data_IF_035459878340
#
_entry.id   IF_035459878340
#
_cell.length_a   1.000
_cell.length_b   1.000
_cell.length_c   1.000
_cell.angle_alpha   90.00
_cell.angle_beta   90.00
_cell.angle_gamma   90.00
#
_symmetry.space_group_name_H-M   'P 1'
#
loop_
_entity.id
_entity.type
_entity.pdbx_description
1 polymer ?
#
# COMPACT_ATOMS: atom_id res chain seq x y z
N UNK A 1 -16.75 12.02 -23.61
CA UNK A 1 -16.28 12.44 -24.77
C UNK A 1 -15.22 12.13 -24.86
N UNK A 2 -14.49 11.04 -25.53
CA UNK A 2 -13.15 10.64 -25.51
C UNK A 2 -13.46 10.18 -27.12
N UNK A 3 -12.20 10.34 -27.36
CA UNK A 3 -12.10 9.97 -29.21
C UNK A 3 -12.20 10.95 -29.81
N UNK A 4 -12.23 12.41 -29.63
CA UNK A 4 -12.10 13.62 -30.61
C UNK A 4 -10.42 13.60 -30.61
N UNK A 5 -10.30 14.73 -31.70
CA UNK A 5 -9.37 14.61 -32.11
C UNK A 5 -8.22 15.95 -31.18
N UNK A 6 -7.23 15.23 -30.94
CA UNK A 6 -6.31 15.72 -29.58
C UNK A 6 -4.94 16.54 -30.31
N UNK A 7 -5.29 16.71 -31.74
CA UNK A 7 -4.14 17.00 -32.24
C UNK A 7 -2.82 16.10 -32.51
N UNK A 8 -2.98 15.07 -31.93
CA UNK A 8 -2.19 13.85 -32.10
C UNK A 8 -2.89 12.40 -32.33
N UNK A 9 -4.19 12.54 -31.92
CA UNK A 9 -4.63 11.29 -32.11
C UNK A 9 -6.01 11.43 -33.08
N UNK A 10 -6.37 10.88 -33.87
CA UNK A 10 -7.97 10.53 -34.46
C UNK A 10 -8.39 9.24 -33.95
N UNK A 11 -9.57 9.24 -33.87
CA UNK A 11 -10.62 8.57 -33.63
C UNK A 11 -10.98 7.43 -34.84
N UNK A 12 -10.66 6.13 -34.97
CA UNK A 12 -11.23 5.58 -35.95
C UNK A 12 -12.86 5.29 -36.14
N UNK A 13 -13.20 5.29 -36.81
CA UNK A 13 -14.49 5.35 -38.01
C UNK A 13 -15.56 4.85 -36.90
N UNK A 14 -15.94 4.15 -36.21
CA UNK A 14 -17.18 3.64 -35.77
C UNK A 14 -17.39 3.69 -34.17
N UNK A 15 -16.55 4.74 -33.82
CA UNK A 15 -16.78 5.57 -32.16
C UNK A 15 -16.54 4.24 -31.28
N UNK A 16 -15.90 3.03 -31.88
CA UNK A 16 -16.44 1.34 -31.12
C UNK A 16 -15.16 1.60 -30.13
N UNK A 17 -16.05 1.26 -28.69
CA UNK A 17 -14.80 1.00 -27.96
C UNK A 17 -14.38 -0.56 -27.83
N UNK A 18 -13.56 -0.81 -28.00
CA UNK A 18 -12.92 -2.10 -28.19
C UNK A 18 -12.46 -2.90 -26.48
N UNK A 19 -12.09 -3.95 -26.81
CA UNK A 19 -11.97 -4.63 -25.28
C UNK A 19 -10.45 -6.10 -25.61
N UNK A 20 -9.54 -5.65 -25.18
CA UNK A 20 -8.78 -6.04 -25.76
C UNK A 20 -6.97 -6.82 -24.09
N UNK A 21 -6.47 -7.55 -24.21
CA UNK A 21 -5.23 -7.78 -23.58
C UNK A 21 -4.49 -6.34 -24.01
N UNK A 22 -3.51 -6.05 -22.94
CA UNK A 22 -2.72 -4.83 -23.35
C UNK A 22 -1.43 -5.07 -22.48
N UNK A 23 -0.67 -4.91 -23.69
CA UNK A 23 0.48 -5.29 -23.52
C UNK A 23 1.73 -3.70 -23.28
N UNK A 24 2.95 -4.26 -22.51
CA UNK A 24 4.03 -3.04 -22.20
C UNK A 24 4.98 -2.91 -22.93
N UNK A 25 5.31 -2.02 -23.48
CA UNK A 25 6.88 -1.98 -23.75
C UNK A 25 7.98 -2.12 -22.41
N UNK A 26 9.34 -2.61 -23.00
CA UNK A 26 10.03 -2.74 -21.96
C UNK A 26 10.89 -1.28 -21.12
N UNK A 27 10.16 -0.22 -21.90
CA UNK A 27 10.44 1.17 -21.66
C UNK A 27 8.97 1.40 -20.69
N UNK A 28 8.32 0.83 -21.03
CA UNK A 28 7.05 1.10 -20.07
C UNK A 28 7.30 0.13 -18.32
N UNK A 29 8.08 -0.86 -18.26
CA UNK A 29 8.51 -1.93 -17.47
C UNK A 29 9.58 -0.85 -16.60
N UNK A 30 9.90 -0.12 -16.88
CA UNK A 30 10.87 0.53 -16.49
C UNK A 30 11.14 2.33 -15.91
N UNK A 31 9.91 2.64 -16.93
CA UNK A 31 8.96 3.85 -16.50
C UNK A 31 7.80 4.16 -15.69
N UNK A 32 7.40 3.18 -15.53
CA UNK A 32 6.22 2.51 -14.83
C UNK A 32 6.05 2.12 -13.12
N UNK A 33 7.55 1.35 -13.10
CA UNK A 33 8.13 0.88 -12.27
C UNK A 33 6.83 -0.12 -11.02
N UNK A 34 6.34 -0.80 -12.17
CA UNK A 34 5.52 -1.85 -11.93
C UNK A 34 5.60 -2.73 -10.69
N UNK A 35 4.78 -2.87 -9.67
CA UNK A 35 4.82 -3.63 -8.48
C UNK A 35 4.49 -5.23 -8.77
N UNK A 36 5.98 -5.38 -7.94
CA UNK A 36 5.79 -7.21 -8.03
C UNK A 36 4.56 -7.87 -7.42
N UNK A 37 4.51 -9.06 -8.35
CA UNK A 37 3.13 -9.54 -8.00
C UNK A 37 1.80 -9.17 -7.54
N UNK A 38 1.51 -8.07 -8.15
CA UNK A 38 0.83 -7.48 -7.70
C UNK A 38 -0.01 -6.83 -9.26
N UNK A 39 0.69 -5.81 -10.59
CA UNK A 39 0.63 -5.83 -11.69
C UNK A 39 2.09 -6.23 -12.60
N UNK A 40 1.88 -7.43 -13.26
CA UNK A 40 3.17 -7.91 -13.72
C UNK A 40 2.82 -7.59 -15.12
N UNK A 41 4.04 -8.24 -16.03
CA UNK A 41 4.84 -8.28 -17.17
C UNK A 41 4.76 -9.79 -17.17
N UNK A 42 3.74 -10.74 -17.97
CA UNK A 42 3.96 -11.51 -18.56
C UNK A 42 5.04 -11.89 -19.28
N UNK A 43 5.12 -13.32 -20.13
CA UNK A 43 6.90 -13.42 -20.99
C UNK A 43 6.30 -12.57 -22.16
N UNK A 44 7.48 -12.02 -22.79
CA UNK A 44 8.02 -11.02 -23.54
C UNK A 44 7.45 -12.55 -24.88
N UNK A 45 6.76 -12.32 -26.09
CA UNK A 45 6.22 -13.02 -27.21
C UNK A 45 7.90 -13.08 -27.84
N UNK A 46 7.47 -14.02 -28.81
CA UNK A 46 8.72 -14.00 -30.08
C UNK A 46 8.05 -13.58 -31.27
N UNK A 47 8.96 -13.30 -32.19
CA UNK A 47 8.43 -12.21 -33.06
C UNK A 47 8.53 -10.70 -33.23
N UNK A 48 7.29 -9.87 -33.78
CA UNK A 48 7.75 -8.45 -33.53
C UNK A 48 7.57 -7.71 -32.30
N UNK A 49 7.16 -8.56 -31.54
CA UNK A 49 6.50 -8.57 -30.43
C UNK A 49 7.55 -8.76 -29.11
N UNK A 50 9.05 -9.25 -29.42
CA UNK A 50 9.94 -9.90 -28.25
C UNK A 50 10.12 -8.84 -27.11
N UNK A 51 9.93 -7.37 -27.29
CA UNK A 51 10.12 -6.56 -26.86
C UNK A 51 8.68 -6.00 -25.57
N UNK A 52 7.50 -6.82 -26.08
CA UNK A 52 6.25 -6.21 -25.38
C UNK A 52 6.11 -7.74 -24.44
N UNK A 53 5.60 -7.21 -23.35
CA UNK A 53 5.03 -8.05 -22.35
C UNK A 53 3.56 -8.39 -22.10
N UNK A 54 2.71 -8.61 -21.90
CA UNK A 54 1.54 -8.63 -21.73
C UNK A 54 1.35 -8.18 -19.76
N UNK A 55 0.29 -7.71 -20.08
CA UNK A 55 0.09 -6.90 -18.55
C UNK A 55 -0.48 -7.50 -17.78
N UNK A 56 -0.63 -8.47 -16.78
CA UNK A 56 -0.93 -9.08 -15.86
C UNK A 56 -1.13 -8.97 -14.27
N UNK A 57 -2.17 -9.23 -13.83
CA UNK A 57 -2.02 -9.53 -11.97
C UNK A 57 -2.30 -10.91 -11.84
N UNK A 58 -1.90 -10.73 -10.55
CA UNK A 58 -2.39 -12.38 -10.00
C UNK A 58 -3.79 -12.52 -9.56
N UNK A 59 -4.93 -12.15 -9.86
CA UNK A 59 -6.21 -12.41 -9.94
C UNK A 59 -6.88 -12.14 -11.64
N UNK A 60 -5.56 -12.01 -12.44
CA UNK A 60 -6.29 -12.01 -14.10
C UNK A 60 -4.91 -11.97 -14.42
N UNK A 61 -5.14 -13.47 -15.41
CA UNK A 61 -3.64 -13.69 -16.11
C UNK A 61 -3.87 -12.70 -17.69
N UNK A 62 -5.07 -12.40 -18.17
CA UNK A 62 -4.67 -10.87 -18.98
C UNK A 62 -5.77 -9.97 -18.50
N UNK A 63 -4.97 -8.31 -18.52
CA UNK A 63 -5.56 -7.29 -18.35
C UNK A 63 -6.46 -7.13 -19.14
N UNK A 64 -7.76 -7.17 -19.49
CA UNK A 64 -8.38 -6.33 -20.45
C UNK A 64 -8.98 -5.10 -19.97
N UNK A 65 -8.71 -3.97 -21.03
CA UNK A 65 -9.06 -2.41 -20.69
C UNK A 65 -10.22 -1.78 -21.72
N UNK A 66 -11.12 -1.24 -21.42
CA UNK A 66 -11.47 -0.59 -22.47
C UNK A 66 -10.98 0.14 -23.10
N UNK A 67 -11.15 0.28 -24.11
CA UNK A 67 -10.21 1.85 -24.78
C UNK A 67 -11.39 2.08 -26.61
N UNK A 68 -10.88 3.62 -27.23
CA UNK A 68 -11.41 3.91 -28.34
C UNK A 68 -10.23 3.36 -29.22
N UNK A 69 -10.73 2.56 -30.08
CA UNK A 69 -9.91 2.85 -31.57
C UNK A 69 -9.25 4.00 -32.27
N UNK A 70 -7.82 4.17 -32.09
CA UNK A 70 -7.27 5.47 -32.37
C UNK A 70 -6.14 4.90 -33.06
N UNK A 71 -5.78 5.71 -33.91
CA UNK A 71 -4.10 6.37 -34.96
C UNK A 71 -3.64 7.43 -34.71
N UNK A 72 -2.41 7.46 -34.05
CA UNK A 72 -1.35 8.84 -34.08
C UNK A 72 -1.52 9.52 -35.35
N UNK A 73 -1.42 10.35 -35.59
CA UNK A 73 -1.38 11.23 -36.24
C UNK A 73 0.38 11.46 -36.57
N UNK A 74 1.16 11.84 -35.22
CA UNK A 74 2.25 11.83 -35.46
C UNK A 74 2.68 10.75 -35.16
N UNK A 75 4.23 10.75 -34.88
CA UNK A 75 5.37 10.23 -34.04
C UNK A 75 5.22 9.86 -32.62
N UNK A 76 4.43 9.04 -31.89
CA UNK A 76 4.75 8.89 -30.58
C UNK A 76 5.31 7.86 -30.07
N UNK A 77 5.71 7.76 -28.86
CA UNK A 77 6.20 6.67 -28.03
C UNK A 77 5.31 6.05 -27.46
N UNK A 78 4.89 4.54 -27.99
CA UNK A 78 3.53 4.02 -26.96
C UNK A 78 4.69 3.38 -25.75
N UNK A 79 3.74 3.33 -24.63
CA UNK A 79 4.66 2.81 -23.68
C UNK A 79 3.89 1.59 -23.97
N UNK A 80 2.43 1.39 -23.86
CA UNK A 80 0.84 0.21 -23.60
C UNK A 80 0.69 0.13 -25.05
N UNK A 81 0.04 -0.52 -25.51
CA UNK A 81 -0.45 -1.02 -26.54
C UNK A 81 -1.71 -2.02 -26.26
N UNK A 82 -2.80 -1.73 -26.98
CA UNK A 82 -3.95 -3.15 -27.14
C UNK A 82 -3.16 -4.16 -28.48
N UNK A 83 -3.87 -5.47 -28.39
CA UNK A 83 -3.92 -6.17 -29.21
C UNK A 83 -3.41 -5.68 -30.77
N UNK A 84 -4.50 -4.85 -30.83
CA UNK A 84 -4.64 -4.66 -32.24
C UNK A 84 -3.36 -3.68 -32.69
N UNK A 85 -2.80 -3.36 -31.79
CA UNK A 85 -1.73 -2.40 -31.88
C UNK A 85 -2.33 -0.60 -31.58
N UNK A 86 -3.51 -0.85 -31.29
CA UNK A 86 -4.04 0.78 -31.04
C UNK A 86 -3.09 0.82 -29.51
N UNK A 87 -2.55 2.42 -29.37
CA UNK A 87 -2.40 2.92 -28.65
C UNK A 87 -3.53 3.34 -26.95
N UNK A 88 -2.94 2.64 -26.24
CA UNK A 88 -3.30 2.80 -24.96
C UNK A 88 -2.25 3.74 -24.15
N UNK A 89 -1.35 3.75 -24.12
CA UNK A 89 -0.47 4.50 -23.32
C UNK A 89 0.66 5.39 -24.06
N UNK A 90 0.58 6.50 -24.61
CA UNK A 90 1.63 6.94 -25.09
C UNK A 90 2.53 8.27 -24.67
N UNK A 91 3.31 8.62 -24.93
CA UNK A 91 3.98 9.98 -24.81
C UNK A 91 4.66 11.21 -26.12
N UNK A 92 4.15 11.86 -25.96
CA UNK A 92 4.84 12.62 -27.63
C UNK A 92 5.44 14.09 -27.07
N UNK A 93 6.60 14.66 -27.28
CA UNK A 93 6.81 15.90 -27.53
C UNK A 93 6.34 16.70 -28.68
N UNK A 94 5.49 18.06 -28.26
CA UNK A 94 5.58 18.63 -28.70
C UNK A 94 5.20 20.35 -28.43
N UNK A 95 6.35 20.41 -29.66
CA UNK A 95 7.16 21.85 -29.29
C UNK A 95 8.24 22.39 -27.78
N UNK A 96 7.76 22.54 -26.95
CA UNK A 96 8.37 22.80 -25.23
C UNK A 96 7.64 21.80 -24.58
N UNK A 97 6.74 21.07 -25.28
CA UNK A 97 5.13 20.93 -23.84
C UNK A 97 5.81 18.95 -24.39
N UNK A 98 5.49 18.13 -23.13
CA UNK A 98 5.63 16.97 -23.40
C UNK A 98 3.84 16.33 -23.22
N UNK A 99 2.99 15.59 -23.69
CA UNK A 99 1.71 14.93 -23.98
C UNK A 99 1.91 13.64 -23.05
N UNK A 100 1.17 13.38 -21.75
CA UNK A 100 0.70 11.97 -21.94
C UNK A 100 -0.44 11.66 -22.21
N UNK A 101 -1.09 10.75 -22.99
CA UNK A 101 -1.96 10.34 -23.57
C UNK A 101 -2.35 8.88 -23.07
N UNK A 102 -3.61 9.04 -22.51
CA UNK A 102 -4.42 7.52 -21.68
C UNK A 102 -5.12 7.27 -22.59
N UNK A 103 -5.53 6.31 -23.12
CA UNK A 103 -6.69 5.77 -23.79
C UNK A 103 -7.65 4.30 -23.12
N UNK A 104 -7.70 4.80 -21.68
CA UNK A 104 -8.38 3.89 -21.19
C UNK A 104 -8.95 4.86 -20.07
N UNK A 105 -10.14 4.31 -19.54
CA UNK A 105 -11.62 4.65 -18.24
C UNK A 105 -10.85 5.09 -17.34
N UNK A 106 -9.27 5.96 -17.02
CA UNK A 106 -8.87 5.91 -15.53
C UNK A 106 -9.97 6.28 -14.93
N UNK A 107 -10.95 7.02 -14.43
CA UNK A 107 -11.80 6.54 -13.53
C UNK A 107 -12.29 5.23 -13.12
N UNK A 108 -12.55 4.47 -14.30
CA UNK A 108 -12.45 3.21 -13.80
C UNK A 108 -11.57 2.60 -13.07
N UNK A 109 -10.27 2.18 -13.41
CA UNK A 109 -9.19 1.80 -12.86
C UNK A 109 -9.15 2.53 -11.19
N UNK A 110 -9.59 3.42 -10.97
CA UNK A 110 -9.47 3.60 -9.32
C UNK A 110 -10.65 2.72 -8.79
N UNK A 111 -11.45 1.93 -9.27
CA UNK A 111 -11.78 1.28 -8.39
C UNK A 111 -11.72 -0.32 -8.32
N UNK A 112 -10.62 -0.48 -9.31
CA UNK A 112 -10.00 -2.05 -9.27
C UNK A 112 -8.79 -2.49 -9.21
N UNK A 113 -8.29 -3.48 -8.98
CA UNK A 113 -6.96 -4.46 -8.80
C UNK A 113 -6.14 -3.71 -9.52
N UNK A 114 -6.15 -2.88 -10.64
CA UNK A 114 -5.22 -2.54 -11.52
C UNK A 114 -4.75 -0.92 -11.23
N UNK A 115 -5.93 -0.64 -10.39
CA UNK A 115 -6.09 1.27 -9.92
C UNK A 115 -4.08 1.41 -9.38
N UNK A 116 -3.22 0.54 -9.35
CA UNK A 116 -2.20 0.91 -9.34
C UNK A 116 -1.29 0.99 -10.84
N UNK A 117 -1.44 1.25 -11.78
CA UNK A 117 -1.49 1.43 -13.12
C UNK A 117 -1.89 3.44 -13.18
N UNK A 118 -2.90 3.18 -12.79
CA UNK A 118 -3.65 4.57 -12.69
C UNK A 118 -2.18 5.57 -12.10
N UNK A 119 -2.16 5.10 -10.68
CA UNK A 119 -1.11 6.00 -9.69
C UNK A 119 0.10 5.52 -10.45
N UNK A 120 0.69 4.90 -10.93
CA UNK A 120 2.28 5.12 -11.86
C UNK A 120 2.18 5.90 -12.82
N UNK A 121 0.91 6.13 -13.77
CA UNK A 121 0.83 6.79 -14.74
C UNK A 121 1.00 8.52 -13.94
N UNK A 122 0.26 8.78 -13.16
CA UNK A 122 0.44 9.79 -12.71
C UNK A 122 1.41 10.33 -11.42
N UNK A 123 2.52 9.71 -11.39
CA UNK A 123 3.70 9.90 -10.91
C UNK A 123 4.33 9.87 -12.12
N UNK A 124 4.87 9.30 -12.66
CA UNK A 124 5.49 9.51 -14.06
C UNK A 124 5.07 10.80 -14.90
N UNK A 125 3.73 11.42 -14.75
CA UNK A 125 3.36 12.24 -15.42
C UNK A 125 4.72 13.69 -14.46
N UNK A 126 3.59 13.39 -13.41
CA UNK A 126 4.18 14.22 -12.39
C UNK A 126 5.77 14.75 -12.27
N UNK A 127 6.42 13.26 -12.06
CA UNK A 127 7.84 13.19 -11.19
C UNK A 127 8.78 13.58 -12.72
N UNK A 128 8.65 12.43 -13.45
CA UNK A 128 9.79 12.49 -14.70
C UNK A 128 9.41 13.31 -16.01
N UNK A 129 7.64 13.64 -16.68
CA UNK A 129 7.79 14.48 -17.27
C UNK A 129 7.45 16.33 -17.26
N UNK A 130 6.70 16.18 -16.00
CA UNK A 130 6.53 17.94 -15.07
C UNK A 130 7.71 18.06 -14.62
N UNK A 131 8.70 17.14 -14.10
CA UNK A 131 9.98 17.44 -13.42
C UNK A 131 9.46 18.02 -12.07
N UNK A 132 8.24 17.88 -11.31
CA UNK A 132 8.20 18.20 -10.19
C UNK A 132 8.60 17.71 -8.77
N UNK A 133 8.73 18.06 -7.83
CA UNK A 133 8.73 16.93 -6.37
C UNK A 133 6.99 17.06 -6.04
N UNK A 134 7.50 15.85 -5.02
CA UNK A 134 6.13 15.01 -4.85
C UNK A 134 6.75 14.78 -3.65
N UNK A 135 5.19 15.03 -2.71
CA UNK A 135 4.86 14.80 -1.25
C UNK A 135 5.21 13.34 -0.89
N UNK A 136 5.50 12.93 -0.22
CA UNK A 136 6.02 11.33 0.36
C UNK A 136 4.61 10.98 1.17
N UNK A 137 4.58 9.48 0.85
CA UNK A 137 3.52 9.00 1.49
C UNK A 137 3.46 8.51 2.63
N UNK A 138 5.17 8.80 3.00
CA UNK A 138 5.80 7.76 4.66
C UNK A 138 6.42 9.08 5.28
N UNK A 139 6.50 8.40 6.17
CA UNK A 139 7.40 9.80 7.30
C UNK A 139 9.16 9.38 6.83
N UNK A 140 9.62 10.36 6.33
CA UNK A 140 10.85 11.01 6.00
C UNK A 140 11.40 9.90 4.54
N UNK A 141 10.08 9.82 3.97
CA UNK A 141 10.02 9.17 2.93
C UNK A 141 11.14 7.74 2.83
N UNK A 142 11.03 7.06 4.03
CA UNK A 142 10.97 5.72 4.46
C UNK A 142 10.24 4.50 3.95
N UNK A 143 10.35 4.28 2.93
CA UNK A 143 9.55 2.48 2.79
C UNK A 143 9.57 1.78 3.72
N UNK A 144 8.30 1.24 3.94
CA UNK A 144 7.92 -0.45 5.02
C UNK A 144 7.25 -1.12 4.59
N UNK A 145 7.14 -1.70 5.48
CA UNK A 145 6.17 -2.97 5.78
C UNK A 145 4.88 -2.77 7.22
N UNK A 146 4.01 -2.98 7.31
CA UNK A 146 3.32 -3.28 8.40
C UNK A 146 3.11 -4.25 8.68
N UNK A 147 3.98 -4.88 9.46
CA UNK A 147 3.56 -6.50 9.26
C UNK A 147 2.65 -6.70 10.74
N UNK A 148 1.37 -7.72 10.02
CA UNK A 148 0.69 -7.79 10.88
C UNK A 148 0.30 -9.66 11.64
N UNK A 149 0.60 -9.65 12.50
CA UNK A 149 -0.28 -11.33 12.86
C UNK A 149 -1.47 -11.27 13.35
N UNK A 150 -1.40 -12.04 12.57
CA UNK A 150 -3.18 -12.45 13.27
C UNK A 150 -3.20 -14.03 14.31
N UNK A 151 -3.64 -13.58 15.46
CA UNK A 151 -3.55 -14.73 16.48
C UNK A 151 -5.23 -15.20 16.51
N UNK A 152 -5.84 -16.35 15.99
CA UNK A 152 -6.53 -16.94 15.13
C UNK A 152 -7.10 -17.75 16.99
N UNK A 153 -5.98 -18.38 17.15
CA UNK A 153 -6.35 -19.60 17.90
C UNK A 153 -5.18 -20.28 19.28
N UNK A 154 -5.31 -20.86 19.99
CA UNK A 154 -4.39 -21.71 20.95
C UNK A 154 -3.16 -21.93 20.18
N UNK A 155 -3.44 -22.64 19.02
CA UNK A 155 -2.39 -22.51 18.08
C UNK A 155 -1.15 -21.97 17.97
N UNK A 156 -1.68 -20.48 17.88
CA UNK A 156 -0.44 -19.43 18.01
C UNK A 156 0.54 -19.74 19.16
N UNK A 157 0.02 -19.95 20.46
CA UNK A 157 0.53 -19.68 21.61
C UNK A 157 2.03 -20.47 21.60
N UNK A 158 2.52 -21.43 21.46
CA UNK A 158 3.79 -21.96 21.20
C UNK A 158 4.74 -21.15 20.23
N UNK A 159 4.44 -20.76 18.71
CA UNK A 159 5.09 -20.22 18.00
C UNK A 159 5.16 -19.17 18.29
N UNK A 160 4.17 -18.40 18.87
CA UNK A 160 4.42 -16.84 19.85
C UNK A 160 5.68 -16.69 20.45
N UNK A 161 5.83 -17.90 21.40
CA UNK A 161 6.89 -18.20 22.33
C UNK A 161 8.04 -18.11 22.11
N UNK A 162 8.13 -19.14 20.62
CA UNK A 162 9.39 -19.51 19.43
C UNK A 162 9.97 -18.12 18.96
N UNK A 163 8.96 -17.37 18.67
CA UNK A 163 9.68 -15.88 17.86
C UNK A 163 10.10 -15.23 18.99
N UNK A 164 9.16 -14.90 20.18
CA UNK A 164 9.78 -14.25 21.20
C UNK A 164 11.59 -14.78 21.65
N UNK A 165 11.41 -16.31 22.22
CA UNK A 165 13.21 -16.32 22.14
C UNK A 165 13.69 -16.30 20.97
N UNK A 166 13.43 -16.22 19.71
CA UNK A 166 14.15 -15.59 18.62
C UNK A 166 14.77 -14.35 18.88
N UNK A 167 14.39 -13.54 19.60
CA UNK A 167 13.76 -11.76 19.65
C UNK A 167 13.24 -11.51 18.29
N UNK A 168 12.43 -12.04 17.61
CA UNK A 168 11.81 -11.37 16.97
C UNK A 168 11.18 -9.75 17.17
N UNK A 169 10.57 -9.94 18.37
CA UNK A 169 10.12 -8.58 19.17
C UNK A 169 11.12 -7.43 19.43
N UNK A 170 12.51 -7.96 19.18
CA UNK A 170 13.39 -6.92 19.85
C UNK A 170 13.49 -5.97 18.62
N UNK A 171 13.09 -6.05 17.51
CA UNK A 171 13.08 -5.30 16.03
C UNK A 171 11.20 -4.59 16.18
N UNK A 172 10.90 -4.39 14.72
CA UNK A 172 9.32 -3.63 15.01
C UNK A 172 9.01 -2.04 14.65
N UNK A 173 8.60 -1.39 14.94
CA UNK A 173 6.58 -2.25 15.93
C UNK A 173 6.04 -3.09 14.99
N UNK A 174 5.27 -3.63 15.43
CA UNK A 174 4.57 -4.83 14.61
C UNK A 174 2.64 -4.67 15.12
N UNK A 175 2.03 -5.02 14.03
CA UNK A 175 0.68 -4.97 14.40
C UNK A 175 -0.09 -6.29 15.18
N UNK A 176 0.11 -6.68 16.31
CA UNK A 176 -0.59 -8.08 16.99
C UNK A 176 -2.02 -8.24 17.02
N UNK A 177 -2.76 -8.56 15.90
CA UNK A 177 -3.95 -8.70 16.31
C UNK A 177 -4.72 -9.80 16.90
N UNK A 178 -5.67 -10.25 17.82
CA UNK A 178 -5.72 -11.06 18.28
C UNK A 178 -7.90 -11.28 18.28
N UNK A 179 -7.62 -13.01 18.35
CA UNK A 179 -9.59 -13.45 18.52
C UNK A 179 -9.33 -13.47 19.94
N UNK A 180 -10.12 -13.05 20.90
CA UNK A 180 -10.10 -13.40 22.38
C UNK A 180 -10.93 -14.36 22.63
N UNK A 181 -11.91 -15.23 21.67
CA UNK A 181 -12.90 -16.05 22.61
C UNK A 181 -12.69 -17.21 22.75
N UNK A 182 -12.70 -18.00 23.45
CA UNK A 182 -12.24 -19.60 23.77
C UNK A 182 -12.58 -20.20 22.75
N UNK A 183 -13.30 -19.76 21.58
CA UNK A 183 -13.61 -20.98 20.66
C UNK A 183 -13.02 -20.31 19.23
N UNK A 184 -12.82 -21.20 18.48
CA UNK A 184 -12.04 -20.69 17.29
C UNK A 184 -12.93 -21.25 15.43
N UNK A 185 -13.16 -22.17 15.53
CA UNK A 185 -13.80 -22.50 14.53
C UNK A 185 -15.47 -22.90 14.16
N UNK A 186 -15.98 -23.29 15.68
CA UNK A 186 -17.37 -23.35 15.82
C UNK A 186 -17.16 -22.99 17.97
N UNK A 187 -18.72 -23.02 17.86
CA UNK A 187 -18.88 -22.87 19.46
C UNK A 187 -18.99 -23.61 20.24
N UNK A 188 -18.19 -23.72 21.66
CA UNK A 188 -17.49 -24.74 22.27
C UNK A 188 -16.45 -25.97 21.67
N UNK A 189 -15.71 -25.42 20.53
CA UNK A 189 -14.92 -26.90 20.62
C UNK A 189 -13.55 -25.92 21.44
N UNK A 190 -13.52 -25.34 21.89
CA UNK A 190 -11.98 -24.96 22.94
C UNK A 190 -10.93 -24.46 22.30
N UNK A 191 -10.88 -24.38 21.25
CA UNK A 191 -9.51 -23.97 20.42
C UNK A 191 -9.49 -22.44 20.35
N UNK A 192 -9.70 -21.69 20.51
CA UNK A 192 -10.05 -20.43 21.17
C UNK A 192 -8.60 -20.12 21.76
N UNK A 193 -8.16 -18.92 21.79
CA UNK A 193 -7.42 -18.17 23.00
C UNK A 193 -7.73 -17.81 24.32
N UNK A 194 -9.27 -18.36 24.06
CA UNK A 194 -9.96 -17.89 25.85
C UNK A 194 -9.02 -16.79 26.30
N UNK A 195 -8.70 -15.24 25.86
CA UNK A 195 -7.93 -14.57 26.45
C UNK A 195 -8.11 -13.84 27.88
N UNK A 196 -9.31 -13.82 28.27
CA UNK A 196 -9.86 -13.99 29.56
C UNK A 196 -9.28 -14.54 30.55
N UNK A 197 -9.18 -15.48 30.03
CA UNK A 197 -8.61 -17.09 31.19
C UNK A 197 -7.24 -17.85 30.91
N UNK A 198 -6.55 -16.88 29.69
CA UNK A 198 -5.24 -17.24 29.25
C UNK A 198 -3.90 -16.16 30.13
N UNK A 199 -3.66 -16.69 31.03
CA UNK A 199 -2.91 -15.85 32.03
C UNK A 199 -1.20 -15.61 30.94
N UNK A 200 -0.92 -16.78 30.49
CA UNK A 200 0.29 -16.26 29.46
C UNK A 200 -0.37 -15.17 28.22
N UNK A 201 -0.79 -15.48 27.74
CA UNK A 201 -1.26 -14.79 26.39
C UNK A 201 -1.77 -13.44 26.91
N UNK A 202 -2.16 -12.88 28.23
CA UNK A 202 -2.41 -11.47 28.58
C UNK A 202 -0.86 -10.95 28.79
N UNK A 203 -0.14 -11.99 29.79
CA UNK A 203 1.51 -11.15 29.55
C UNK A 203 1.85 -10.98 28.55
N UNK A 204 1.94 -11.84 27.40
CA UNK A 204 2.89 -11.99 26.20
C UNK A 204 2.13 -10.61 25.76
N UNK A 205 0.92 -9.93 25.57
CA UNK A 205 0.35 -8.77 24.52
C UNK A 205 0.90 -7.48 25.89
N UNK A 206 0.58 -7.93 26.93
CA UNK A 206 1.26 -6.77 27.74
C UNK A 206 2.74 -6.28 27.74
N UNK A 207 3.65 -7.42 28.05
CA UNK A 207 5.05 -6.82 27.35
C UNK A 207 5.03 -6.83 25.78
N UNK A 208 4.68 -7.35 24.59
CA UNK A 208 4.83 -6.66 23.52
C UNK A 208 3.92 -4.82 23.13
N UNK A 209 3.11 -4.82 24.06
CA UNK A 209 2.73 -3.61 24.12
C UNK A 209 3.46 -2.48 24.84
N UNK A 210 4.38 -3.09 25.71
CA UNK A 210 5.23 -2.25 27.07
C UNK A 210 6.32 -2.23 25.62
N UNK A 211 6.46 -2.70 25.07
CA UNK A 211 8.01 -2.56 23.79
C UNK A 211 7.36 -1.74 22.64
N UNK A 212 6.22 -1.60 22.41
CA UNK A 212 5.92 -0.72 21.58
C UNK A 212 4.82 -1.48 20.20
N UNK A 213 4.78 -2.31 20.31
CA UNK A 213 3.98 -3.63 19.44
C UNK A 213 2.79 -2.89 19.22
N UNK A 214 1.90 -2.63 18.22
CA UNK A 214 0.59 -2.39 18.32
C UNK A 214 -0.43 -3.59 18.83
N UNK A 215 -1.15 -3.83 19.38
CA UNK A 215 -2.14 -4.95 19.28
C UNK A 215 -3.40 -4.25 19.30
N UNK A 216 -4.22 -5.89 18.27
CA UNK A 216 -5.46 -4.73 17.77
C UNK A 216 -6.69 -5.89 17.94
N UNK A 217 -7.97 -5.46 17.31
CA UNK A 217 -8.84 -6.58 17.25
C UNK A 217 -8.73 -6.73 16.09
N UNK A 218 -8.74 -8.69 16.34
CA UNK A 218 -8.77 -9.84 15.22
C UNK A 218 -10.61 -10.36 15.02
N UNK A 219 -11.56 -9.36 14.91
CA UNK A 219 -12.72 -9.50 14.96
C UNK A 219 -13.58 -10.46 15.46
N UNK A 220 -14.33 -11.18 15.61
CA UNK A 220 -15.59 -11.91 15.75
C UNK A 220 -15.67 -13.08 17.13
N UNK A 221 -14.87 -12.65 18.36
CA UNK A 221 -15.23 -13.83 19.65
C UNK A 221 -15.25 -15.09 19.34
N UNK A 222 -15.28 -15.74 18.07
CA UNK A 222 -15.05 -17.17 17.43
C UNK A 222 -14.84 -16.79 16.24
N UNK A 223 -13.48 -17.10 15.64
CA UNK A 223 -13.31 -16.29 14.19
C UNK A 223 -14.23 -16.97 13.30
N UNK A 224 -13.76 -18.06 13.18
CA UNK A 224 -14.53 -19.13 11.95
C UNK A 224 -15.87 -18.80 11.85
N UNK A 225 -16.64 -18.68 13.06
CA UNK A 225 -17.94 -18.02 12.73
C UNK A 225 -18.19 -16.85 12.23
N UNK A 226 -17.21 -15.95 13.39
CA UNK A 226 -17.86 -14.85 12.31
C UNK A 226 -17.33 -14.38 10.91
N UNK A 227 -16.50 -15.04 10.48
CA UNK A 227 -15.48 -14.90 9.56
C UNK A 227 -16.19 -15.31 8.22
N UNK A 228 -17.16 -16.56 8.18
CA UNK A 228 -18.11 -17.18 6.93
C UNK A 228 -19.46 -16.74 7.06
N UNK A 229 -19.71 -16.33 8.52
CA UNK A 229 -21.56 -16.22 8.62
C UNK A 229 -21.76 -14.88 8.75
N UNK A 230 -20.81 -13.86 9.48
CA UNK A 230 -21.09 -12.86 9.41
C UNK A 230 -21.66 -11.81 8.09
N UNK A 231 -22.62 -11.17 7.63
CA UNK A 231 -22.98 -10.32 6.24
C UNK A 231 -23.74 -9.16 6.18
N UNK A 232 -23.81 -8.68 5.92
CA UNK A 232 -25.03 -7.37 5.22
C UNK A 232 -26.27 -7.03 6.26
N UNK A 233 -26.86 -8.48 6.30
CA UNK A 233 -28.17 -8.51 7.05
C UNK A 233 -27.92 -8.78 8.27
N UNK A 234 -27.36 -9.35 9.32
CA UNK A 234 -27.14 -10.02 10.64
C UNK A 234 -26.54 -9.51 11.45
N UNK A 235 -26.20 -7.68 10.96
CA UNK A 235 -25.26 -7.15 12.32
C UNK A 235 -25.82 -7.02 13.90
N UNK A 236 -27.36 -7.39 14.11
CA UNK A 236 -27.50 -7.70 15.53
C UNK A 236 -27.32 -8.81 15.96
N UNK A 237 -26.69 -10.21 15.17
CA UNK A 237 -26.18 -11.04 16.05
C UNK A 237 -24.82 -10.95 16.10
N UNK A 238 -24.12 -10.16 14.91
CA UNK A 238 -22.55 -10.18 15.10
C UNK A 238 -21.99 -9.27 15.71
N UNK A 239 -22.90 -7.71 15.71
CA UNK A 239 -21.78 -6.78 16.30
C UNK A 239 -21.12 -7.25 17.97
N UNK A 240 -22.37 -8.16 18.98
CA UNK A 240 -21.65 -8.11 20.05
C UNK A 240 -20.53 -9.12 20.20
N UNK A 241 -20.39 -9.96 18.94
CA UNK A 241 -19.07 -10.55 19.02
C UNK A 241 -18.06 -9.59 18.38
N UNK A 242 -18.02 -8.51 18.18
CA UNK A 242 -16.90 -7.08 18.24
C UNK A 242 -16.82 -6.64 19.40
N UNK A 243 -18.12 -6.47 19.92
CA UNK A 243 -17.57 -5.92 21.34
C UNK A 243 -17.02 -6.67 22.21
N UNK A 244 -17.79 -8.16 22.51
CA UNK A 244 -16.76 -8.67 23.40
C UNK A 244 -15.24 -8.90 23.22
N UNK A 245 -15.13 -9.31 22.02
CA UNK A 245 -13.48 -9.05 21.43
C UNK A 245 -12.35 -7.89 21.74
N UNK A 246 -13.37 -6.86 21.53
CA UNK A 246 -12.94 -5.24 21.32
C UNK A 246 -12.79 -5.06 22.79
N UNK A 247 -13.42 -5.60 23.38
CA UNK A 247 -13.31 -5.34 25.60
C UNK A 247 -12.46 -5.80 25.84
N UNK A 248 -12.30 -7.49 25.67
CA UNK A 248 -11.36 -8.36 26.09
C UNK A 248 -9.87 -7.75 25.39
N UNK A 249 -9.41 -7.79 24.50
CA UNK A 249 -8.62 -6.85 24.26
C UNK A 249 -7.98 -5.53 24.77
N UNK A 250 -8.97 -5.00 24.78
CA UNK A 250 -8.71 -3.71 25.37
C UNK A 250 -8.31 -3.78 26.82
N UNK A 251 -8.94 -4.64 27.87
CA UNK A 251 -8.86 -4.72 29.09
C UNK A 251 -7.35 -5.24 29.86
N UNK A 252 -7.31 -6.20 28.33
CA UNK A 252 -6.33 -6.95 28.60
C UNK A 252 -5.02 -5.97 28.53
N UNK A 253 -4.59 -4.94 27.83
CA UNK A 253 -3.71 -3.76 27.35
C UNK A 253 -3.58 -3.00 28.73
N UNK A 254 -4.97 -2.26 28.79
CA UNK A 254 -4.97 -1.27 29.56
C UNK A 254 -5.58 -0.25 28.50
N UNK A 255 -5.63 -0.38 27.72
CA UNK A 255 -6.10 0.80 26.90
C UNK A 255 -7.25 0.53 26.05
N UNK A 256 -7.87 1.37 24.80
CA UNK A 256 -8.65 0.73 23.99
C UNK A 256 -7.76 0.48 22.50
N UNK A 257 -8.15 -0.65 22.17
CA UNK A 257 -7.36 -0.93 21.03
C UNK A 257 -8.15 -0.30 19.88
N UNK A 258 -6.97 0.03 18.95
CA UNK A 258 -7.57 1.36 17.88
C UNK A 258 -7.28 0.60 16.17
N UNK A 259 -7.13 -0.38 16.26
CA UNK A 259 -6.78 -1.42 14.59
C UNK A 259 -7.49 -2.47 14.81
N UNK A 260 -7.47 -3.32 13.36
CA UNK A 260 -8.72 -4.02 13.52
C UNK A 260 -8.19 -4.99 11.92
N UNK A 261 -8.45 -6.07 12.60
CA UNK A 261 -8.55 -7.03 11.29
C UNK A 261 -9.63 -8.07 11.17
N UNK A 262 -10.50 -8.43 9.98
CA UNK A 262 -11.30 -9.14 10.24
C UNK A 262 -11.25 -10.34 9.71
N UNK A 263 -11.90 -11.34 10.44
CA UNK A 263 -11.65 -13.14 10.15
C UNK A 263 -12.08 -13.45 8.88
N UNK A 264 -11.03 -14.12 8.07
CA UNK A 264 -11.29 -14.53 6.72
C UNK A 264 -11.43 -13.27 5.77
N UNK A 265 -10.79 -11.82 6.46
CA UNK A 265 -11.12 -10.97 5.29
C UNK A 265 -13.04 -10.17 5.35
N UNK A 266 -13.53 -10.92 6.00
CA UNK A 266 -15.29 -10.43 6.10
C UNK A 266 -15.23 -9.57 6.84
N UNK A 267 -15.83 -8.24 5.81
CA UNK A 267 -15.73 -6.94 6.51
C UNK A 267 -17.02 -6.01 5.54
N UNK A 268 -18.56 -6.58 6.70
CA UNK A 268 -19.46 -6.16 6.28
C UNK A 268 -19.19 -4.47 6.57
N UNK A 269 -20.06 -4.33 5.42
CA UNK A 269 -20.30 -2.73 5.06
C UNK A 269 -20.75 -1.99 6.86
N UNK A 270 -21.74 -2.16 8.14
CA UNK A 270 -21.74 -2.19 9.32
C UNK A 270 -20.62 -2.38 10.16
N UNK A 271 -19.95 -3.30 10.01
CA UNK A 271 -18.72 -3.60 10.52
C UNK A 271 -17.93 -2.08 10.62
N UNK A 272 -17.34 -1.67 9.29
CA UNK A 272 -16.72 -0.13 9.07
C UNK A 272 -17.50 0.56 9.62
N UNK A 273 -18.52 0.76 9.66
CA UNK A 273 -19.30 1.70 10.37
C UNK A 273 -19.31 1.69 11.87
N UNK A 274 -19.08 0.44 12.37
CA UNK A 274 -19.04 0.37 13.77
C UNK A 274 -17.32 0.59 14.31
N UNK A 275 -16.84 0.26 13.09
CA UNK A 275 -15.31 0.47 13.86
C UNK A 275 -14.93 2.32 13.27
N UNK A 276 -15.77 2.86 12.96
CA UNK A 276 -15.54 4.64 13.02
C UNK A 276 -16.45 4.90 13.63
N UNK A 277 -16.94 4.69 14.35
CA UNK A 277 -18.35 5.10 15.26
C UNK A 277 -17.29 4.94 17.17
N UNK A 278 -16.96 3.13 16.66
CA UNK A 278 -15.66 3.36 17.98
C UNK A 278 -14.70 4.13 17.98
N UNK A 279 -14.08 4.90 16.77
CA UNK A 279 -13.17 5.39 17.10
C UNK A 279 -11.77 5.01 16.51
N UNK A 280 -12.07 3.63 15.97
CA UNK A 280 -10.80 2.91 15.39
C UNK A 280 -10.16 3.88 14.09
N UNK A 281 -8.79 3.44 14.13
CA UNK A 281 -7.55 4.48 13.24
C UNK A 281 -7.66 3.45 11.73
N UNK A 282 -7.72 2.08 11.58
CA UNK A 282 -7.11 1.31 10.74
C UNK A 282 -7.76 0.01 10.95
N UNK A 283 -7.99 -0.80 9.80
CA UNK A 283 -8.19 -1.99 9.25
C UNK A 283 -7.20 -2.32 8.41
N UNK A 284 -7.32 -3.61 8.14
CA UNK A 284 -6.88 -4.57 7.09
C UNK A 284 -8.10 -4.88 6.02
N UNK A 285 -7.75 -4.96 4.78
CA UNK A 285 -8.46 -5.44 3.88
C UNK A 285 -7.87 -5.74 2.42
N UNK A 286 -9.01 -6.53 2.76
CA UNK A 286 -8.72 -8.12 1.26
C UNK A 286 -9.17 -7.13 0.02
N UNK A 287 -8.31 -5.99 0.18
CA UNK A 287 -8.65 -5.19 -1.32
C UNK A 287 -7.50 -5.10 -2.44
N UNK A 288 -7.76 -5.17 -3.53
CA UNK A 288 -6.99 -5.79 -4.45
C UNK A 288 -6.38 -4.64 -5.44
N UNK A 289 -6.27 -3.37 -4.89
CA UNK A 289 -5.68 -1.99 -5.39
C UNK A 289 -4.35 -2.13 -5.35
N UNK A 290 -2.98 -2.84 -5.18
CA UNK A 290 -2.11 -2.82 -5.42
C UNK A 290 -1.25 -1.75 -4.30
N UNK A 291 -2.01 -0.49 -3.67
CA UNK A 291 -1.80 0.09 -3.08
C UNK A 291 -1.43 0.09 -1.68
N UNK A 292 -1.35 1.37 -1.49
CA UNK A 292 -0.59 1.66 0.39
C UNK A 292 -1.67 1.70 0.76
N UNK A 293 -1.70 2.33 2.01
CA UNK A 293 -2.86 2.45 2.82
C UNK A 293 -3.95 3.61 1.87
N UNK A 294 -5.60 3.11 2.52
CA UNK A 294 -6.46 4.21 1.54
C UNK A 294 -7.51 4.58 2.44
N UNK A 295 -8.10 5.75 2.26
CA UNK A 295 -9.13 5.88 2.85
C UNK A 295 -10.92 4.82 3.08
N UNK A 296 -10.89 4.30 3.99
CA UNK A 296 -11.89 3.17 4.45
C UNK A 296 -13.34 3.73 3.18
N UNK A 297 -14.05 2.34 2.67
CA UNK A 297 -15.37 3.08 2.09
C UNK A 297 -16.15 2.07 2.74
N UNK A 298 -17.45 2.34 2.75
CA UNK A 298 -18.75 2.05 3.06
C UNK A 298 -19.50 1.70 1.82
N UNK A 299 -20.53 0.90 1.92
CA UNK A 299 -21.17 0.72 0.83
C UNK A 299 -20.54 1.36 -1.15
N UNK A 300 -19.37 1.04 -1.10
CA UNK A 300 -18.42 1.55 -2.66
C UNK A 300 -18.24 3.55 -2.78
N UNK A 301 -19.07 3.86 -1.25
CA UNK A 301 -18.26 5.27 -1.30
C UNK A 301 -17.06 5.53 -0.14
N UNK A 302 -16.21 6.51 -0.24
CA UNK A 302 -15.55 6.89 0.70
C UNK A 302 -16.20 7.40 2.14
N UNK A 303 -15.62 6.61 3.00
CA UNK A 303 -16.31 6.77 4.32
C UNK A 303 -16.12 8.22 4.89
N UNK A 304 -17.56 8.79 5.49
CA UNK A 304 -17.64 10.37 6.01
C UNK A 304 -16.78 10.16 7.10
N UNK A 305 -16.19 9.43 7.76
CA UNK A 305 -15.53 9.32 9.15
C UNK A 305 -13.75 9.73 8.58
N UNK A 306 -13.75 11.32 8.67
CA UNK A 306 -12.00 11.22 8.66
C UNK A 306 -11.16 10.82 9.70
N UNK A 307 -10.25 10.18 9.08
CA UNK A 307 -9.25 9.24 10.42
C UNK A 307 -9.54 7.94 10.25
N UNK A 308 -10.37 7.04 9.56
CA UNK A 308 -10.26 5.32 9.48
C UNK A 308 -10.14 5.40 7.97
N UNK A 309 -8.18 4.55 8.19
CA UNK A 309 -7.84 4.06 7.16
C UNK A 309 -8.03 2.73 6.72
N UNK A 310 -7.93 2.21 5.66
CA UNK A 310 -8.12 0.55 5.03
C UNK A 310 -6.46 0.47 4.66
N UNK A 311 -6.30 -0.48 5.05
CA UNK A 311 -4.42 -1.18 4.48
C UNK A 311 -4.77 -2.51 3.83
N UNK A 312 -4.53 -2.32 2.68
CA UNK A 312 -5.18 -3.58 1.74
C UNK A 312 -3.67 -4.34 1.73
N UNK A 313 -4.08 -5.86 1.81
CA UNK A 313 -2.87 -6.48 2.07
C UNK A 313 -2.08 -6.55 0.63
N UNK A 314 -0.89 -7.21 0.97
CA UNK A 314 0.63 -7.25 -0.19
C UNK A 314 -0.20 -8.92 -0.73
N UNK A 315 -0.72 -9.41 -2.00
CA UNK A 315 -0.95 -10.41 -2.08
C UNK A 315 0.36 -10.77 -3.24
N UNK A 316 0.69 -12.63 -2.86
CA UNK A 316 1.46 -12.72 -3.73
C UNK A 316 0.71 -13.81 -4.94
N UNK A 317 0.28 -13.77 -6.30
CA UNK A 317 0.12 -14.41 -6.92
C UNK A 317 -1.49 -14.26 -6.41
N UNK A 318 -1.99 -15.93 -6.35
CA UNK A 318 -3.13 -16.34 -5.39
C UNK A 318 -3.10 -16.01 -4.14
N UNK A 319 -1.59 -16.54 -3.35
CA UNK A 319 -1.79 -15.82 -1.94
C UNK A 319 -1.53 -15.00 -0.92
N UNK A 320 -2.01 -14.53 -0.07
CA UNK A 320 -1.21 -13.38 0.88
C UNK A 320 -0.86 -13.93 2.55
N UNK A 321 -0.60 -15.20 2.22
CA UNK A 321 0.20 -15.58 3.77
C UNK A 321 0.76 -16.65 3.55
N UNK A 322 1.32 -17.00 4.70
CA UNK A 322 2.45 -18.40 4.74
C UNK A 322 1.47 -19.50 4.49
N UNK A 323 0.30 -19.78 5.49
CA UNK A 323 -0.35 -20.90 5.47
C UNK A 323 -0.88 -21.15 3.95
N UNK A 324 -1.34 -20.26 3.07
CA UNK A 324 -1.77 -20.50 1.46
C UNK A 324 -0.61 -21.24 0.61
N UNK A 325 0.83 -20.70 1.34
CA UNK A 325 1.72 -21.39 0.32
C UNK A 325 2.12 -22.61 0.59
N UNK A 326 1.81 -23.34 2.20
CA UNK A 326 1.80 -24.68 2.33
C UNK A 326 0.86 -25.35 1.74
N UNK A 327 -0.63 -24.96 2.15
CA UNK A 327 -1.30 -25.92 1.42
C UNK A 327 -1.47 -25.38 0.05
N UNK A 328 -0.86 -24.98 -0.79
CA UNK A 328 -0.88 -24.53 -2.12
C UNK A 328 0.01 -25.51 -3.08
N UNK A 329 1.30 -25.90 -1.51
CA UNK A 329 2.18 -26.78 -2.32
C UNK A 329 4.02 -25.96 -2.78
N UNK A 330 3.18 -24.95 -2.67
CA UNK A 330 4.71 -23.88 -3.22
C UNK A 330 5.70 -23.83 -2.71
N UNK A 331 7.33 -23.50 -3.39
CA UNK A 331 8.33 -23.76 -2.71
C UNK A 331 8.17 -22.25 -1.34
N UNK A 332 9.04 -22.65 -0.29
CA UNK A 332 9.22 -21.19 0.42
C UNK A 332 10.33 -20.31 0.16
N UNK A 333 11.05 -20.75 -1.53
CA UNK A 333 12.21 -19.36 -1.54
C UNK A 333 11.23 -18.88 -2.90
N UNK A 334 9.90 -19.08 -3.37
CA UNK A 334 9.14 -18.82 -4.01
C UNK A 334 8.17 -17.46 -3.29
N UNK A 335 8.44 -17.48 -1.86
CA UNK A 335 7.26 -16.44 -1.42
C UNK A 335 8.97 -15.22 -0.62
N UNK A 336 9.80 -16.17 -0.29
CA UNK A 336 11.56 -15.26 -0.22
C UNK A 336 11.57 -14.31 -1.00
N UNK A 337 11.52 -14.96 -1.98
CA UNK A 337 11.49 -13.66 -3.32
C UNK A 337 10.90 -13.11 -3.46
N UNK A 338 9.80 -13.20 -3.61
CA UNK A 338 8.46 -11.76 -3.20
C UNK A 338 8.54 -11.13 -2.56
N UNK A 339 8.93 -11.46 -1.29
CA UNK A 339 8.97 -10.82 -0.01
C UNK A 339 10.87 -9.59 -0.21
N UNK A 340 11.46 -9.78 -0.73
CA UNK A 340 12.66 -9.19 -1.25
C UNK A 340 12.07 -8.43 -2.19
N UNK A 341 11.56 -8.78 -3.56
CA UNK A 341 11.41 -7.67 -4.00
C UNK A 341 9.98 -6.81 -3.60
N UNK A 342 9.06 -6.96 -2.59
CA UNK A 342 8.43 -6.35 -1.69
C UNK A 342 8.97 -5.54 -0.93
N UNK A 343 9.68 -5.56 -0.45
CA UNK A 343 11.29 -4.94 0.69
C UNK A 343 11.85 -4.07 -0.13
N UNK A 344 12.05 -3.95 -1.60
CA UNK A 344 13.15 -3.16 -2.52
C UNK A 344 12.11 -2.04 -2.59
N UNK A 345 10.68 -2.80 -3.70
CA UNK A 345 9.51 -2.14 -3.72
C UNK A 345 9.35 -1.09 -2.91
N UNK A 346 9.03 -1.38 -1.69
CA UNK A 346 8.39 -0.30 -0.76
C UNK A 346 9.42 1.14 -0.19
N UNK A 347 10.74 0.38 -0.51
CA UNK A 347 11.80 1.21 -0.52
C UNK A 347 12.46 2.17 -1.21
N UNK A 348 12.40 1.97 -2.23
CA UNK A 348 12.32 2.92 -3.76
C UNK A 348 11.37 3.79 -3.89
N UNK A 349 10.44 3.22 -3.39
CA UNK A 349 8.47 3.77 -4.01
C UNK A 349 7.90 5.11 -2.70
N UNK A 350 9.18 5.00 -1.44
CA UNK A 350 8.78 5.68 -0.52
C UNK A 350 7.05 5.35 -0.12
N UNK A 351 6.36 4.05 -0.17
CA UNK A 351 5.30 3.75 0.27
C UNK A 351 5.49 2.78 1.18
N UNK A 352 3.83 2.17 1.97
CA UNK A 352 4.29 1.41 3.22
C UNK A 352 3.22 0.32 2.46
N UNK A 353 3.30 -0.72 2.76
CA UNK A 353 2.66 -2.37 2.38
C UNK A 353 2.24 -2.78 3.87
N UNK A 354 1.12 -3.46 3.80
CA UNK A 354 0.93 -4.53 4.92
C UNK A 354 0.78 -5.96 4.43
N UNK A 355 1.66 -6.43 4.94
CA UNK A 355 1.95 -8.02 4.97
C UNK A 355 1.12 -8.88 6.40
N UNK A 356 0.52 -9.79 5.99
CA UNK A 356 0.47 -10.55 7.46
C UNK A 356 0.40 -11.88 6.97
N UNK A 357 0.70 -12.41 8.17
CA UNK A 357 0.83 -14.02 8.87
C UNK A 357 0.25 -14.54 10.01
N UNK A 358 0.06 -15.65 9.97
CA UNK A 358 -0.44 -16.46 11.05
C UNK A 358 0.74 -16.63 12.02
N UNK A 359 1.23 -17.17 12.95
CA UNK A 359 2.30 -17.41 13.82
C UNK A 359 2.02 -18.98 13.73
N UNK A 360 0.79 -19.80 14.02
CA UNK A 360 1.06 -21.18 13.81
C UNK A 360 1.62 -21.86 12.51
N UNK A 361 1.75 -20.57 10.85
CA UNK A 361 2.63 -21.31 9.74
C UNK A 361 4.29 -21.43 10.37
N UNK A 362 4.85 -19.96 11.27
CA UNK A 362 6.28 -19.79 11.07
C UNK A 362 6.83 -20.84 11.14
N UNK A 363 6.86 -22.12 11.84
CA UNK A 363 8.04 -23.13 11.97
C UNK A 363 8.04 -23.52 10.70
N UNK A 364 7.52 -23.80 9.54
CA UNK A 364 7.55 -24.15 8.36
C UNK A 364 8.90 -22.97 7.42
N UNK A 365 8.74 -21.58 7.98
CA UNK A 365 9.26 -20.32 7.03
C UNK A 365 10.29 -19.86 7.86
N UNK A 366 11.28 -20.57 8.40
CA UNK A 366 12.55 -20.16 9.25
C UNK A 366 13.51 -19.18 8.45
N UNK A 367 13.52 -19.49 7.18
CA UNK A 367 14.63 -19.29 6.05
C UNK A 367 14.27 -17.63 5.74
N UNK A 368 12.50 -17.96 5.29
CA UNK A 368 11.88 -16.98 4.81
C UNK A 368 11.95 -15.11 6.01
N UNK A 369 11.89 -15.85 7.16
CA UNK A 369 11.73 -15.18 8.61
C UNK A 369 13.24 -14.87 8.77
N UNK A 370 14.40 -15.51 8.51
CA UNK A 370 15.65 -14.89 8.90
C UNK A 370 16.16 -13.76 7.41
N UNK A 371 15.49 -13.75 6.18
CA UNK A 371 16.01 -13.41 5.02
C UNK A 371 15.31 -11.84 4.81
N UNK A 372 14.01 -11.82 5.72
CA UNK A 372 13.27 -10.58 6.26
C UNK A 372 13.87 -9.91 7.26
N UNK A 373 14.04 -10.68 8.44
CA UNK A 373 15.47 -9.82 9.43
C UNK A 373 16.81 -9.06 8.47
N UNK A 374 17.84 -9.63 7.30
CA UNK A 374 18.67 -9.72 7.29
C UNK A 374 18.50 -8.56 5.90
N UNK A 375 17.39 -8.41 5.24
CA UNK A 375 17.12 -7.21 4.26
C UNK A 375 16.49 -6.42 5.14
N UNK A 376 15.89 -6.25 6.00
CA UNK A 376 15.15 -5.27 6.82
C UNK A 376 16.42 -4.39 7.30
N UNK A 377 17.67 -5.07 7.92
CA UNK A 377 18.46 -4.75 8.52
C UNK A 377 19.48 -3.77 8.06
N UNK A 378 19.42 -4.37 6.58
CA UNK A 378 20.47 -3.67 5.21
C UNK A 378 19.55 -2.48 4.73
N UNK A 379 18.51 -2.33 4.77
CA UNK A 379 17.59 -1.10 4.22
C UNK A 379 17.46 -0.09 5.40
N UNK A 380 17.74 -0.64 6.88
CA UNK A 380 17.30 0.33 8.31
C UNK A 380 18.69 1.22 8.05
N UNK A 381 19.71 0.59 7.86
CA UNK A 381 21.39 0.95 7.82
C UNK A 381 21.11 1.79 6.98
N UNK A 382 20.95 2.11 5.20
CA UNK A 382 20.86 2.74 4.44
C UNK A 382 19.79 4.13 4.89
N UNK A 383 18.79 3.69 6.04
CA UNK A 383 17.86 4.85 6.33
C UNK A 383 16.97 5.00 4.93
N UNK A 384 16.34 3.73 4.15
CA UNK A 384 15.37 3.55 3.33
C UNK A 384 13.83 2.72 4.10
N UNK A 385 14.31 2.23 4.90
CA UNK A 385 13.32 1.48 5.61
C UNK A 385 12.90 1.31 7.32
N UNK A 386 11.87 1.43 7.52
CA UNK A 386 11.44 1.05 8.92
C UNK A 386 10.08 0.12 8.93
N UNK A 387 10.15 -0.86 10.02
CA UNK A 387 8.53 -1.18 10.46
C UNK A 387 7.42 -0.09 10.63
N UNK A 388 6.45 -0.26 10.29
CA UNK A 388 4.97 0.66 11.17
C UNK A 388 3.93 -0.38 11.09
N UNK A 389 3.51 0.31 12.44
CA UNK A 389 2.35 0.28 13.48
C UNK A 389 1.08 0.97 12.38
N UNK A 390 -0.40 0.35 12.36
CA UNK A 390 -1.27 0.86 11.35
C UNK A 390 -1.84 2.20 12.16
N UNK A 391 -1.80 2.02 13.27
CA UNK A 391 -2.01 3.66 13.91
C UNK A 391 -1.03 4.85 13.56
N UNK A 392 0.11 4.54 14.24
CA UNK A 392 1.09 5.46 13.83
C UNK A 392 0.91 5.49 12.21
N UNK A 393 1.04 5.10 11.64
CA UNK A 393 1.00 5.22 9.82
C UNK A 393 -0.47 6.04 9.17
N UNK A 394 -1.54 5.89 9.99
CA UNK A 394 -2.69 6.25 10.03
C UNK A 394 -2.93 8.18 10.74
N UNK A 395 -2.16 7.93 11.66
CA UNK A 395 -1.68 9.27 12.63
C UNK A 395 -1.13 10.10 11.70
N UNK A 396 -0.01 9.39 10.80
CA UNK A 396 0.94 10.60 9.76
C UNK A 396 0.29 10.67 8.77
N UNK A 397 -0.49 10.09 8.03
CA UNK A 397 -1.44 10.08 6.71
C UNK A 397 -2.82 11.49 7.32
N UNK A 398 -2.81 11.03 8.29
CA UNK A 398 -4.03 11.98 9.32
C UNK A 398 -3.60 13.61 9.39
N UNK A 399 -2.45 13.91 9.27
CA UNK A 399 -1.48 14.88 9.60
C UNK A 399 -1.34 15.53 8.26
N UNK A 400 -0.61 14.46 7.31
CA UNK A 400 -0.71 14.98 5.87
C UNK A 400 -1.56 15.49 4.99
N UNK A 401 -2.76 14.94 5.41
CA UNK A 401 -4.25 15.33 4.47
C UNK A 401 -4.27 16.76 4.91
N UNK A 402 -3.64 16.98 6.28
CA UNK A 402 -3.98 18.95 6.45
C UNK A 402 -3.01 19.53 5.91
N UNK A 403 -2.21 18.81 5.27
CA UNK A 403 -0.66 19.83 4.69
C UNK A 403 -1.15 20.26 3.29
N UNK A 404 -0.74 21.83 3.27
CA UNK A 404 -1.95 22.64 2.25
C UNK A 404 -0.14 23.38 1.66
N UNK A 405 0.25 23.22 0.13
CA UNK A 405 1.13 23.16 -0.41
C UNK A 405 1.46 23.33 -2.06
N UNK A 406 1.99 24.42 -2.58
CA UNK A 406 1.90 24.70 -3.56
C UNK A 406 3.67 24.90 -4.58
N UNK A 407 3.44 25.35 -5.82
CA UNK A 407 5.17 25.07 -6.20
C UNK A 407 4.50 26.69 -7.03
N UNK A 408 5.75 27.45 -6.44
CA UNK A 408 5.58 28.50 -8.13
C UNK A 408 7.03 28.50 -8.21
N UNK A 409 6.54 29.46 -9.64
CA UNK A 409 8.11 29.73 -10.70
C UNK A 409 8.19 29.16 -11.78
N UNK A 410 8.94 29.12 -12.59
CA UNK A 410 10.49 30.10 -12.22
C UNK A 410 10.17 31.52 -11.74
N UNK A 411 10.64 32.42 -10.83
CA UNK A 411 11.06 33.92 -10.85
C UNK A 411 11.77 34.00 -11.74
N UNK A 412 12.23 35.49 -11.99
CA UNK A 412 12.91 36.06 -12.66
C UNK A 412 14.59 35.63 -12.55
N UNK A 413 14.64 34.61 -11.36
CA UNK A 413 16.34 34.33 -10.84
C UNK A 413 16.19 32.88 -11.95
N UNK A 414 14.93 32.79 -12.07
CA UNK A 414 15.19 30.90 -12.38
C UNK A 414 14.52 29.83 -11.65
N UNK A 415 14.28 30.85 -9.80
CA UNK A 415 14.15 29.48 -8.70
C UNK A 415 12.41 29.54 -8.56
N UNK A 416 12.59 28.21 -8.61
CA UNK A 416 11.28 27.21 -7.93
C UNK A 416 11.09 27.42 -6.43
N UNK A 417 9.84 27.97 -6.04
CA UNK A 417 9.58 27.83 -4.62
C UNK A 417 8.68 27.12 -4.12
N UNK A 418 8.65 25.67 -3.34
CA UNK A 418 7.23 25.22 -2.75
C UNK A 418 7.25 26.38 -1.41
N UNK A 419 5.75 26.36 -1.31
CA UNK A 419 5.52 26.95 -0.05
C UNK A 419 4.53 26.00 0.78
N UNK A 420 4.69 25.55 1.74
CA UNK A 420 4.02 24.41 2.59
C UNK A 420 3.67 24.85 4.15
N UNK A 421 2.22 24.53 4.24
CA UNK A 421 1.89 24.40 5.82
C UNK A 421 0.82 23.65 6.11
N UNK A 422 0.73 23.20 7.56
CA UNK A 422 -0.24 22.53 8.78
C UNK A 422 -0.65 23.12 9.70
N UNK A 423 -1.92 23.08 9.82
CA UNK A 423 -2.73 23.44 11.65
C UNK A 423 -2.09 23.32 12.50
N UNK A 424 -0.98 21.95 12.24
CA UNK A 424 -0.48 21.79 13.60
C UNK A 424 1.41 21.65 13.17
N UNK A 425 1.96 20.72 12.33
CA UNK A 425 2.81 20.91 12.26
C UNK A 425 3.40 19.63 11.31
N UNK A 426 4.71 20.56 10.05
CA UNK A 426 5.28 19.47 8.79
C UNK A 426 5.95 18.48 9.75
N UNK A 427 6.20 18.33 10.81
CA UNK A 427 7.24 17.28 11.20
C UNK A 427 7.31 15.81 10.40
N UNK A 428 8.63 15.20 9.62
CA UNK A 428 8.69 14.20 8.88
C UNK A 428 8.04 14.31 7.47
N UNK A 429 6.86 15.26 7.33
CA UNK A 429 6.70 15.42 6.24
C UNK A 429 7.78 15.57 5.12
N UNK A 430 7.73 15.31 3.79
CA UNK A 430 9.19 14.80 2.83
C UNK A 430 8.82 15.11 1.55
N UNK A 431 9.13 16.16 1.13
CA UNK A 431 9.12 15.95 -0.67
C UNK A 431 10.14 15.70 -0.93
N UNK A 432 10.21 14.68 -2.10
CA UNK A 432 11.00 14.13 -2.90
C UNK A 432 11.70 14.98 -4.13
N UNK A 433 12.43 15.30 -4.35
CA UNK A 433 13.10 15.53 -5.58
C UNK A 433 13.75 14.77 -6.77
N UNK A 434 13.70 13.91 -7.57
CA UNK A 434 14.39 13.37 -8.64
C UNK A 434 16.03 14.28 -9.18
N UNK A 435 17.01 13.50 -8.57
CA UNK A 435 18.50 14.31 -8.68
C UNK A 435 18.68 15.02 -9.67
N UNK A 436 18.30 14.54 -10.91
CA UNK A 436 18.49 15.23 -12.23
C UNK A 436 17.09 16.12 -12.62
N UNK A 437 16.46 16.61 -11.80
CA UNK A 437 15.16 17.61 -12.20
C UNK A 437 16.08 19.11 -11.00
N UNK A 438 16.65 18.87 -9.91
CA UNK A 438 16.62 19.73 -9.00
C UNK A 438 18.30 19.79 -8.67
N UNK A 439 18.81 21.51 -8.19
CA UNK A 439 19.72 21.41 -7.72
C UNK A 439 19.36 22.47 -6.89
N UNK A 440 20.61 23.07 -6.33
CA UNK A 440 20.76 24.62 -5.10
C UNK A 440 19.14 24.14 -4.65
N UNK A 441 18.88 23.02 -4.17
CA UNK A 441 18.18 23.40 -3.13
C UNK A 441 18.05 23.61 -1.46
N UNK A 442 17.49 24.50 -1.26
CA UNK A 442 17.57 25.71 -0.03
C UNK A 442 16.24 25.65 0.96
N UNK A 443 16.29 25.71 2.03
CA UNK A 443 15.32 25.72 2.87
C UNK A 443 15.03 27.70 3.29
N UNK A 444 14.54 28.70 2.91
CA UNK A 444 13.98 29.83 2.90
C UNK A 444 13.36 30.38 4.27
N UNK A 445 12.31 29.24 4.99
CA UNK A 445 11.29 29.31 6.09
C UNK A 445 11.24 28.24 6.93
N UNK A 446 11.30 28.03 7.80
CA UNK A 446 11.12 26.91 8.60
C UNK A 446 12.21 26.02 8.84
N UNK A 447 11.66 24.87 9.38
CA UNK A 447 13.09 23.81 9.71
C UNK A 447 12.60 22.63 8.72
N UNK A 448 14.01 22.21 8.52
CA UNK A 448 14.16 20.34 8.01
C UNK A 448 15.33 20.08 7.52
N UNK A 449 15.99 19.14 7.09
CA UNK A 449 16.94 18.67 6.60
C UNK A 449 17.21 18.23 5.22
N UNK A 450 17.96 18.28 4.35
CA UNK A 450 18.02 18.05 2.96
C UNK A 450 19.24 16.55 3.10
N UNK A 451 18.81 15.49 2.67
CA UNK A 451 19.47 14.44 2.59
C UNK A 451 19.22 13.81 0.74
N UNK A 452 20.73 13.67 0.35
CA UNK A 452 20.91 13.13 -0.67
C UNK A 452 20.58 11.66 -1.17
N UNK A 453 20.27 10.67 -1.46
CA UNK A 453 20.65 9.59 -2.08
C UNK A 453 20.89 9.30 -3.82
N UNK A 454 20.89 8.11 -4.32
CA UNK A 454 21.81 8.09 -5.10
C UNK A 454 20.96 9.31 -6.50
N UNK A 455 19.81 9.11 -6.45
CA UNK A 455 18.28 9.47 -7.41
C UNK A 455 18.01 10.19 -7.48
N UNK A 456 17.88 10.99 -5.75
CA UNK A 456 17.05 11.65 -5.16
C UNK A 456 17.23 12.60 -4.02
N UNK A 457 16.46 13.71 -4.14
CA UNK A 457 16.86 14.44 -3.04
C UNK A 457 15.80 14.61 -2.35
N UNK A 458 15.74 14.67 -0.31
CA UNK A 458 14.60 14.14 0.47
C UNK A 458 15.12 15.37 1.29
N UNK A 459 13.66 16.24 0.91
CA UNK A 459 13.78 17.43 2.26
C UNK A 459 12.60 16.72 3.03
N UNK A 460 13.39 16.46 4.15
CA UNK A 460 12.66 16.25 5.49
C UNK A 460 12.36 17.71 6.36
N UNK A 461 11.09 17.62 6.59
CA UNK A 461 10.27 18.73 7.30
C UNK A 461 10.75 18.45 8.71
N UNK A 462 10.86 19.59 9.95
CA UNK A 462 11.28 19.37 11.05
C UNK A 462 9.84 19.93 11.49
N UNK A 463 9.82 20.07 12.88
CA UNK A 463 8.66 20.22 13.99
C UNK A 463 7.82 22.26 14.15
N UNK A 464 8.06 22.70 12.46
CA UNK A 464 7.25 23.88 12.26
C UNK A 464 5.73 23.65 11.27
N UNK A 465 5.10 24.34 11.32
CA UNK A 465 3.70 24.46 11.22
C UNK A 465 4.13 25.06 9.48
N UNK A 466 5.15 26.26 9.18
CA UNK A 466 5.12 26.45 7.78
C UNK A 466 6.48 25.96 7.34
N UNK A 467 6.75 26.13 5.79
CA UNK A 467 8.14 25.68 5.42
C UNK A 467 7.93 26.52 4.27
N UNK A 468 9.44 27.04 3.68
CA UNK A 468 9.64 27.58 2.29
C UNK A 468 10.65 26.93 2.17
N UNK A 469 11.22 26.67 0.65
CA UNK A 469 12.43 25.92 -0.12
C UNK A 469 12.18 26.69 -1.54
N UNK A 470 13.25 26.92 -1.83
CA UNK A 470 13.60 27.45 -3.35
C UNK A 470 14.56 26.55 -3.89
N UNK A 471 14.63 26.25 -5.35
CA UNK A 471 15.87 25.42 -6.08
C UNK A 471 15.94 26.15 -7.38
N UNK A 472 17.02 25.23 -8.22
CA UNK A 472 16.65 25.83 -9.42
C UNK A 472 16.39 24.01 -10.24
N UNK A 473 15.85 24.23 -11.36
CA UNK A 473 15.65 23.20 -12.16
C UNK A 473 17.25 22.98 -13.23
N UNK A 474 17.58 21.54 -13.00
CA UNK A 474 18.86 21.18 -13.97
C UNK A 474 18.18 21.47 -15.48
N UNK A 475 18.92 22.29 -16.22
CA UNK A 475 18.68 22.33 -17.57
C UNK A 475 17.92 20.36 -18.38
#
# INVERSE_FOLDING_TARGET
>A
LVGMRYGLYEQLQDDTIAQSPVYASRLAEQTLRIQPGKLDFGAHGAGDWSDWGELTTYAYPHLVYSHYLTEPLEPVQTLLRAEDDTPIVSTHVHGRGKVLFANVPLGYLKTRTDSYLLHRLLSFFASDMVRQPSLSATPQAQGGIVLNLHVDSNASQEPLAELERAGWFDDGPYSIHVTAGPDAIRAADGLGLNLPNNPWMQAFLKRQHAQGHEIGNHGGWVHNVYGYQANESNQREFEPYLDKNHTSVSTTIGELAKVYSAPMGNQPSWATAWLANKGFKAYYATSDTGLGPTRSFIHEHPSSHAGLWAFPISNFKRIATFDEVQEQGMAETEITDFIRLLLDHVSEQHMARLFYFHPAATPHFEKTLQTIRSEVKKLKAQGQFRWYNMGELSDFMNRRQDVRWQIRGPNAQGLQEISASSSSSLQDMTWVFPAHTAQDIRITEGQGTLRQNKDEWLLVAGPSPSLKVQWTRVP
#
